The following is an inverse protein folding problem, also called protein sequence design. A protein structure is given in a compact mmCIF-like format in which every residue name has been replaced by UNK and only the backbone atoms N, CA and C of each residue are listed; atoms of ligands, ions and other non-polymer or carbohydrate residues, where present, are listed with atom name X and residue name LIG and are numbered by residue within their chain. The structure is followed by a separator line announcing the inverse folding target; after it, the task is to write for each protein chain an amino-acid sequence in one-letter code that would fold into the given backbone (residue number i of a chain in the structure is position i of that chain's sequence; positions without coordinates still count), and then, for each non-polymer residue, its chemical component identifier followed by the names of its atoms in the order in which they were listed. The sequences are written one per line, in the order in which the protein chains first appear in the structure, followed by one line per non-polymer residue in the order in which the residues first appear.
data_IF_416231481839
#
_entry.id   IF_416231481839
#
_cell.length_a   1.000
_cell.length_b   1.000
_cell.length_c   1.000
_cell.angle_alpha   90.00
_cell.angle_beta   90.00
_cell.angle_gamma   90.00
#
_symmetry.space_group_name_H-M   'P 1'
#
loop_
_entity.id
_entity.type
_entity.pdbx_description
1 polymer ?
#
# COMPACT_ATOMS: atom_id res chain seq x y z
N UNK A 1 7.24 -73.77 -14.83
CA UNK A 1 6.26 -72.61 -15.26
C UNK A 1 6.36 -71.71 -13.91
N UNK A 2 7.00 -70.56 -13.54
CA UNK A 2 6.47 -69.58 -12.45
C UNK A 2 6.11 -68.25 -13.45
N UNK A 3 5.09 -67.40 -13.65
CA UNK A 3 5.15 -66.02 -14.46
C UNK A 3 5.72 -65.45 -13.16
N UNK A 4 6.31 -64.22 -13.02
CA UNK A 4 6.29 -63.31 -12.33
C UNK A 4 5.97 -62.10 -12.96
N UNK A 5 4.16 -61.53 -12.62
CA UNK A 5 4.16 -60.20 -13.12
C UNK A 5 4.42 -59.03 -12.51
N UNK A 6 5.43 -58.29 -12.83
CA UNK A 6 5.78 -56.86 -12.53
C UNK A 6 4.78 -55.55 -12.53
N UNK A 7 4.21 -55.04 -11.38
CA UNK A 7 2.90 -54.09 -12.07
C UNK A 7 3.69 -53.08 -11.51
N UNK A 8 4.31 -51.95 -13.01
CA UNK A 8 4.79 -51.05 -12.44
C UNK A 8 3.45 -50.19 -12.09
N UNK A 9 3.51 -49.54 -10.55
CA UNK A 9 3.09 -48.29 -10.40
C UNK A 9 3.50 -46.77 -10.64
N UNK A 10 2.71 -46.31 -11.88
CA UNK A 10 2.98 -45.10 -12.63
C UNK A 10 1.75 -44.08 -11.43
N UNK A 11 2.89 -43.35 -10.61
CA UNK A 11 2.61 -42.55 -9.76
C UNK A 11 2.11 -41.02 -10.59
N UNK A 12 0.99 -40.77 -11.10
CA UNK A 12 1.10 -39.00 -11.45
C UNK A 12 1.04 -38.18 -10.27
N UNK A 13 2.27 -37.45 -10.27
CA UNK A 13 2.34 -36.41 -9.52
C UNK A 13 1.39 -34.90 -10.45
N UNK A 14 0.51 -34.54 -9.60
CA UNK A 14 -0.14 -33.47 -9.53
C UNK A 14 0.50 -32.33 -9.53
N UNK A 15 1.45 -31.36 -10.27
CA UNK A 15 1.68 -30.40 -10.05
C UNK A 15 0.90 -29.78 -9.67
N UNK A 16 0.45 -28.91 -8.77
CA UNK A 16 -0.43 -28.04 -8.54
C UNK A 16 0.15 -26.23 -8.85
N UNK A 17 0.56 -26.09 -9.76
CA UNK A 17 0.96 -24.71 -10.20
C UNK A 17 0.34 -23.41 -9.91
N UNK A 18 1.04 -23.45 -8.23
CA UNK A 18 0.46 -21.69 -7.86
C UNK A 18 0.55 -20.91 -8.71
N UNK A 19 -0.47 -20.07 -9.45
CA UNK A 19 -0.11 -19.17 -9.53
C UNK A 19 0.21 -17.56 -8.71
N UNK A 20 1.19 -17.56 -9.21
CA UNK A 20 1.64 -16.19 -8.32
C UNK A 20 1.24 -15.34 -9.27
N UNK A 21 -0.08 -14.53 -8.97
CA UNK A 21 -0.48 -13.28 -9.41
C UNK A 21 0.87 -12.31 -9.60
N UNK A 22 0.93 -11.31 -10.57
CA UNK A 22 1.48 -10.18 -10.78
C UNK A 22 1.04 -9.06 -9.97
N UNK A 23 1.70 -8.18 -9.58
CA UNK A 23 1.57 -6.43 -9.14
C UNK A 23 0.79 -5.94 -10.08
N UNK A 24 -0.56 -5.54 -10.33
CA UNK A 24 -0.68 -4.46 -11.00
C UNK A 24 0.04 -2.97 -11.23
N UNK A 25 0.65 -3.01 -10.32
CA UNK A 25 1.79 -1.68 -10.05
C UNK A 25 2.89 -2.36 -9.46
N UNK A 26 3.81 -1.83 -9.89
CA UNK A 26 5.23 -2.50 -8.87
C UNK A 26 6.30 -1.79 -9.35
N UNK A 27 6.87 -0.53 -8.55
CA UNK A 27 7.78 0.20 -9.06
C UNK A 27 9.04 -0.17 -7.70
N UNK A 28 10.05 -1.17 -7.53
CA UNK A 28 10.55 -1.12 -6.98
C UNK A 28 11.89 0.20 -6.34
N UNK A 29 12.32 0.92 -7.34
CA UNK A 29 11.91 1.95 -7.47
C UNK A 29 11.53 3.39 -8.34
N UNK A 30 11.76 4.15 -8.20
CA UNK A 30 11.23 4.98 -9.46
C UNK A 30 12.70 5.44 -10.65
N UNK A 31 13.28 4.55 -10.96
CA UNK A 31 14.33 4.96 -11.93
C UNK A 31 13.87 4.72 -13.59
N UNK A 32 12.30 4.57 -13.41
CA UNK A 32 11.17 4.98 -14.39
C UNK A 32 9.94 5.48 -13.55
N UNK A 33 9.18 6.60 -14.17
CA UNK A 33 7.79 6.92 -14.03
C UNK A 33 7.03 6.52 -15.02
N UNK A 34 7.40 5.77 -15.98
CA UNK A 34 6.16 4.70 -17.01
C UNK A 34 4.96 3.90 -16.56
N UNK A 35 3.91 4.25 -17.04
CA UNK A 35 2.98 3.81 -16.40
C UNK A 35 2.21 4.92 -16.04
N UNK A 36 2.90 5.99 -15.46
CA UNK A 36 1.84 7.39 -14.33
C UNK A 36 1.72 8.64 -15.50
N UNK A 37 0.72 9.05 -15.42
CA UNK A 37 0.64 10.29 -15.55
C UNK A 37 1.31 11.76 -14.39
N UNK A 38 1.73 12.54 -14.95
CA UNK A 38 2.42 13.47 -13.49
C UNK A 38 1.95 14.62 -14.18
N UNK A 39 1.40 15.55 -13.24
CA UNK A 39 0.51 16.43 -13.45
C UNK A 39 1.26 17.45 -11.81
N UNK A 40 0.98 18.88 -12.72
CA UNK A 40 1.24 20.38 -11.81
C UNK A 40 3.03 19.93 -11.85
N UNK A 41 3.60 20.00 -10.19
CA UNK A 41 5.19 19.72 -10.28
C UNK A 41 5.65 18.40 -9.98
N UNK A 42 4.91 17.78 -10.31
CA UNK A 42 5.54 15.93 -9.94
C UNK A 42 6.10 15.23 -11.21
N UNK A 43 7.32 14.88 -10.58
CA UNK A 43 8.71 14.49 -11.34
C UNK A 43 9.24 13.33 -10.86
N UNK A 44 10.09 13.04 -11.70
CA UNK A 44 11.16 11.90 -11.66
C UNK A 44 12.31 12.36 -11.22
N UNK A 45 12.95 11.92 -9.93
CA UNK A 45 14.09 12.77 -9.20
C UNK A 45 15.32 11.87 -8.51
N UNK A 46 15.99 11.46 -9.76
CA UNK A 46 16.55 10.22 -9.76
C UNK A 46 16.24 8.92 -9.56
N UNK A 47 16.01 8.37 -8.62
CA UNK A 47 14.95 6.65 -8.36
C UNK A 47 14.16 7.44 -7.49
N UNK A 48 13.36 8.32 -7.26
CA UNK A 48 12.33 8.92 -6.30
C UNK A 48 11.27 9.25 -7.57
N UNK A 49 9.88 9.01 -6.96
CA UNK A 49 8.63 9.91 -7.48
C UNK A 49 8.73 11.23 -6.59
N UNK A 50 8.88 12.42 -7.28
CA UNK A 50 8.98 13.64 -6.19
C UNK A 50 7.45 14.11 -6.65
N UNK A 51 6.62 14.78 -5.66
CA UNK A 51 5.63 14.92 -6.19
C UNK A 51 5.04 16.66 -6.03
N UNK A 52 5.84 17.23 -5.38
CA UNK A 52 5.94 18.68 -5.06
C UNK A 52 8.40 18.77 -5.05
N UNK A 53 8.17 19.97 -5.40
CA UNK A 53 9.43 20.16 -4.94
C UNK A 53 9.31 21.00 -3.68
N UNK A 54 10.71 21.41 -2.84
CA UNK A 54 10.84 21.72 -1.70
C UNK A 54 10.77 22.95 -2.19
N UNK A 55 9.94 23.96 -2.73
CA UNK A 55 9.48 25.68 -2.90
C UNK A 55 7.80 25.87 -2.32
N UNK A 56 8.10 27.07 -2.28
CA UNK A 56 6.16 27.43 -1.75
C UNK A 56 5.55 27.07 -2.37
N UNK A 57 4.46 27.02 -1.99
CA UNK A 57 3.20 27.33 -3.18
C UNK A 57 3.05 26.38 -4.22
N UNK A 58 3.43 24.67 -4.29
CA UNK A 58 3.64 24.22 -5.45
C UNK A 58 2.26 22.87 -5.24
N UNK A 59 2.04 22.23 -5.80
CA UNK A 59 1.25 21.64 -6.51
C UNK A 59 1.25 20.41 -7.23
N UNK A 60 1.23 19.30 -6.78
CA UNK A 60 1.72 17.95 -8.16
C UNK A 60 0.65 17.00 -7.71
N UNK A 61 0.91 15.99 -8.64
CA UNK A 61 0.54 15.02 -8.51
C UNK A 61 0.84 13.59 -9.36
N UNK A 62 0.65 12.71 -9.33
CA UNK A 62 1.17 11.09 -10.03
C UNK A 62 -0.29 10.12 -10.01
N UNK A 63 -0.57 10.03 -11.13
CA UNK A 63 -1.76 8.82 -11.19
C UNK A 63 -0.93 7.76 -12.20
N UNK A 64 -1.62 6.83 -11.87
CA UNK A 64 -1.87 5.86 -12.82
C UNK A 64 -2.23 6.10 -14.02
N UNK A 65 -1.28 5.29 -15.26
CA UNK A 65 -2.80 5.50 -16.97
C UNK A 65 -3.40 4.64 -16.58
N UNK A 66 -3.61 2.96 -15.88
CA UNK A 66 -4.07 2.19 -16.18
C UNK A 66 -5.52 2.31 -14.75
N UNK A 67 -6.52 1.76 -14.78
CA UNK A 67 -7.27 1.82 -13.82
C UNK A 67 -7.35 0.24 -12.83
N UNK A 68 -7.51 0.63 -11.85
CA UNK A 68 -7.85 -0.69 -10.69
C UNK A 68 -9.36 -0.53 -10.89
N UNK A 69 -10.06 -1.78 -10.32
CA UNK A 69 -11.55 -2.43 -11.04
C UNK A 69 -11.86 -2.40 -9.41
N UNK A 70 -12.76 -2.04 -8.69
CA UNK A 70 -13.55 -1.85 -7.77
C UNK A 70 -15.09 -2.50 -7.76
N UNK A 71 -15.10 -3.20 -8.93
CA UNK A 71 -16.50 -3.74 -9.18
C UNK A 71 -16.70 -5.39 -8.85
N UNK A 72 -17.55 -5.24 -8.72
CA UNK A 72 -18.24 -6.87 -8.16
C UNK A 72 -17.38 -7.25 -6.53
N UNK A 73 -17.09 -6.35 -5.97
CA UNK A 73 -16.78 -6.43 -4.58
C UNK A 73 -15.25 -6.58 -4.32
N UNK A 74 -14.43 -6.28 -5.55
CA UNK A 74 -12.98 -6.13 -5.66
C UNK A 74 -11.84 -5.46 -4.25
N UNK A 75 -11.21 -6.05 -4.42
CA UNK A 75 -10.26 -5.43 -2.98
C UNK A 75 -9.09 -5.21 -3.51
N UNK A 76 -8.15 -4.27 -3.31
CA UNK A 76 -6.65 -4.57 -2.91
C UNK A 76 -5.77 -4.05 -1.96
N UNK A 77 -4.92 -4.12 -2.16
CA UNK A 77 -4.01 -4.27 -1.30
C UNK A 77 -2.33 -3.43 -1.75
N UNK A 78 -1.96 -2.42 -0.80
CA UNK A 78 -0.94 -1.76 -1.55
C UNK A 78 -0.09 -1.13 -0.34
N UNK A 79 1.23 -1.08 -1.40
CA UNK A 79 2.57 -0.63 -0.32
C UNK A 79 3.35 0.18 -0.83
N UNK A 80 3.53 0.79 0.11
CA UNK A 80 4.67 2.28 -0.89
C UNK A 80 5.39 2.38 0.37
N UNK A 81 6.58 2.96 -0.02
CA UNK A 81 7.68 3.61 0.73
C UNK A 81 7.58 5.59 0.49
N UNK A 82 7.97 6.50 2.10
CA UNK A 82 7.77 7.59 1.36
C UNK A 82 9.19 8.35 2.42
N UNK A 83 9.29 9.57 2.04
CA UNK A 83 10.23 10.68 2.92
C UNK A 83 9.90 11.75 2.38
N UNK A 84 9.72 13.12 3.65
CA UNK A 84 9.96 14.36 3.20
C UNK A 84 11.19 14.57 3.69
N UNK A 85 11.66 15.17 2.75
CA UNK A 85 13.24 15.42 2.75
C UNK A 85 13.49 17.21 2.44
N UNK A 86 14.62 17.78 2.76
CA UNK A 86 15.13 19.33 2.68
C UNK A 86 13.46 20.11 2.93
N UNK A 87 12.68 19.98 4.48
CA UNK A 87 11.89 20.93 4.88
C UNK A 87 12.29 22.08 5.29
N UNK A 88 11.65 23.04 4.96
CA UNK A 88 11.74 24.68 5.29
C UNK A 88 10.62 25.50 5.48
N UNK A 89 11.16 26.53 5.83
CA UNK A 89 9.70 28.05 5.15
C UNK A 89 8.98 27.94 7.28
N UNK A 90 7.91 28.05 6.83
CA UNK A 90 7.46 28.61 8.05
C UNK A 90 7.36 27.37 9.20
N UNK A 91 6.94 27.52 10.73
CA UNK A 91 6.97 26.39 11.44
C UNK A 91 4.96 26.89 12.19
N UNK A 92 4.83 25.56 12.64
CA UNK A 92 3.83 25.24 12.92
C UNK A 92 3.58 24.83 14.78
N UNK A 93 4.80 24.43 14.93
CA UNK A 93 5.19 24.16 16.31
C UNK A 93 5.84 23.06 17.12
N UNK A 94 6.25 22.12 15.84
CA UNK A 94 7.38 21.29 15.56
C UNK A 94 7.42 20.95 14.20
N UNK A 95 9.62 21.37 14.51
CA UNK A 95 10.26 21.28 13.16
C UNK A 95 10.04 21.91 11.99
N UNK A 96 10.68 21.94 10.96
CA UNK A 96 10.54 22.89 9.19
C UNK A 96 9.51 21.93 8.91
N UNK A 97 9.09 22.17 7.66
CA UNK A 97 8.50 21.70 6.21
C UNK A 97 6.99 21.47 6.35
N UNK A 98 5.97 21.08 5.58
CA UNK A 98 4.81 21.45 5.52
C UNK A 98 4.48 20.76 3.49
N UNK A 99 3.33 20.28 3.36
CA UNK A 99 2.22 20.33 4.10
C UNK A 99 1.73 18.58 4.25
N UNK A 100 2.56 17.63 3.79
CA UNK A 100 2.19 16.13 3.73
C UNK A 100 1.82 15.61 2.08
N UNK A 101 1.54 14.20 2.01
CA UNK A 101 1.45 13.37 1.21
C UNK A 101 0.42 12.86 1.37
N UNK A 102 -0.75 12.66 0.25
CA UNK A 102 -1.79 11.68 0.17
C UNK A 102 -2.06 10.46 -1.01
N UNK A 103 -1.86 9.01 -0.65
CA UNK A 103 -2.25 8.51 -1.48
C UNK A 103 -4.36 8.32 -1.91
N UNK A 104 -4.25 8.30 -3.19
CA UNK A 104 -5.99 9.17 -3.50
C UNK A 104 -6.26 7.83 -4.38
N UNK A 105 -7.15 7.10 -4.32
CA UNK A 105 -7.88 6.42 -5.21
C UNK A 105 -9.29 7.83 -5.87
N UNK A 106 -9.44 7.68 -7.13
CA UNK A 106 -9.88 8.85 -7.67
C UNK A 106 -10.80 8.16 -9.18
N UNK A 107 -11.56 8.93 -9.75
CA UNK A 107 -12.02 8.98 -11.31
C UNK A 107 -11.40 9.34 -12.87
N UNK A 108 -10.16 10.40 -11.98
CA UNK A 108 -9.36 10.89 -13.21
C UNK A 108 -8.03 10.55 -13.18
N UNK A 109 -7.18 10.99 -13.95
CA UNK A 109 -5.75 11.21 -13.58
C UNK A 109 -4.71 12.08 -13.90
N UNK A 110 -5.88 12.93 -14.47
CA UNK A 110 -4.96 14.51 -14.56
C UNK A 110 -5.15 15.65 -13.90
N UNK A 111 -6.00 15.44 -12.49
CA UNK A 111 -6.40 16.25 -11.42
C UNK A 111 -5.04 16.98 -10.44
N UNK A 112 -4.65 17.72 -10.42
CA UNK A 112 -3.98 18.75 -9.11
C UNK A 112 -4.94 19.61 -8.40
N UNK A 113 -4.47 19.28 -7.12
CA UNK A 113 -5.80 20.14 -5.96
C UNK A 113 -4.98 21.06 -5.43
N UNK A 114 -5.34 21.56 -4.20
CA UNK A 114 -5.24 22.64 -3.75
C UNK A 114 -3.89 22.34 -3.15
N UNK A 115 -3.02 23.93 -3.11
CA UNK A 115 -1.56 23.86 -2.34
C UNK A 115 -1.97 23.92 -1.26
N UNK A 116 -0.31 23.89 -0.57
CA UNK A 116 -0.55 24.10 0.93
C UNK A 116 -1.67 22.94 1.64
N UNK A 117 -1.47 23.12 3.00
CA UNK A 117 -2.82 22.93 3.16
C UNK A 117 -4.24 21.91 2.85
N UNK A 118 -4.24 22.11 1.13
CA UNK A 118 -4.94 21.21 0.89
C UNK A 118 -4.42 19.99 0.02
N UNK A 119 -2.91 19.59 0.35
CA UNK A 119 -2.45 18.69 0.01
C UNK A 119 -2.12 18.07 -1.50
N UNK A 120 -2.62 18.84 -2.04
CA UNK A 120 -2.67 18.12 -3.42
C UNK A 120 -4.01 17.59 -4.13
N UNK A 121 -4.68 17.16 -3.06
CA UNK A 121 -6.21 16.46 -3.02
C UNK A 121 -7.41 17.46 -2.86
N UNK A 122 -7.37 18.69 -2.18
CA UNK A 122 -8.34 19.92 -1.87
C UNK A 122 -9.06 20.24 -3.04
N UNK A 123 -10.24 19.70 -3.41
CA UNK A 123 -11.10 19.90 -4.55
C UNK A 123 -10.93 18.70 -5.85
N UNK A 124 -10.34 17.52 -5.47
CA UNK A 124 -10.57 16.49 -5.55
C UNK A 124 -11.46 15.34 -5.74
N UNK A 125 -12.66 16.04 -6.35
CA UNK A 125 -13.66 15.26 -5.75
C UNK A 125 -13.95 13.75 -6.75
N UNK A 126 -15.16 12.95 -5.72
CA UNK A 126 -15.19 12.04 -6.61
C UNK A 126 -14.21 11.03 -6.23
N UNK A 127 -13.43 11.00 -5.20
CA UNK A 127 -12.66 10.33 -4.34
C UNK A 127 -12.21 9.53 -3.24
N UNK A 128 -11.31 9.08 -3.04
CA UNK A 128 -10.90 9.17 -1.20
C UNK A 128 -9.55 9.09 -1.31
N UNK A 129 -8.48 9.59 -0.32
CA UNK A 129 -7.58 9.63 0.34
C UNK A 129 -7.18 9.44 1.75
N UNK A 130 -5.91 8.59 1.32
CA UNK A 130 -4.84 8.05 2.76
C UNK A 130 -4.00 9.37 3.00
N UNK A 131 -4.13 10.04 3.50
CA UNK A 131 -3.07 11.70 4.03
C UNK A 131 -2.52 11.03 5.00
N UNK A 132 -1.09 11.79 4.94
CA UNK A 132 0.51 11.88 6.00
C UNK A 132 0.25 13.46 5.78
N UNK A 133 -0.56 14.17 6.97
CA UNK A 133 -0.06 15.50 6.89
C UNK A 133 0.96 15.67 7.57
N UNK A 134 1.56 16.65 7.73
CA UNK A 134 2.75 17.18 8.21
C UNK A 134 2.67 18.70 8.88
N UNK A 135 1.32 19.08 8.66
CA UNK A 135 1.13 20.78 9.27
C UNK A 135 0.17 20.70 10.27
N UNK A 136 0.23 21.68 11.34
CA UNK A 136 -1.04 21.60 12.19
C UNK A 136 -1.52 22.86 11.67
N UNK A 137 -3.34 22.75 10.80
CA UNK A 137 -3.95 23.62 9.97
C UNK A 137 -5.14 23.78 11.38
N UNK A 138 -4.65 23.04 12.23
CA UNK A 138 -5.75 23.18 13.75
C UNK A 138 -6.94 22.56 13.80
N UNK A 139 -7.82 22.51 14.36
CA UNK A 139 -8.93 22.22 14.78
C UNK A 139 -9.59 20.81 13.78
N UNK A 140 -9.29 21.04 12.47
CA UNK A 140 -9.71 19.96 11.32
C UNK A 140 -8.45 18.75 12.02
N UNK A 141 -7.21 19.07 12.30
CA UNK A 141 -6.16 18.16 12.12
C UNK A 141 -5.95 17.56 13.74
N UNK A 142 -6.77 18.02 14.70
CA UNK A 142 -7.06 17.32 16.40
C UNK A 142 -5.92 18.40 16.80
N UNK A 143 -5.04 19.71 16.25
CA UNK A 143 -3.98 20.27 16.31
C UNK A 143 -2.83 19.49 16.69
N UNK A 144 -2.85 18.82 15.36
CA UNK A 144 -1.58 17.63 15.48
C UNK A 144 -0.74 18.51 14.32
N UNK A 145 0.52 18.40 14.41
CA UNK A 145 1.57 18.46 13.24
C UNK A 145 2.05 17.03 12.71
N UNK A 146 1.55 16.02 13.02
CA UNK A 146 1.71 15.35 12.27
C UNK A 146 0.49 13.97 12.45
N UNK A 147 -0.54 13.55 11.30
CA UNK A 147 -1.10 12.29 11.65
C UNK A 147 -1.47 11.83 9.92
N UNK A 148 -2.13 10.60 10.36
CA UNK A 148 -2.59 10.02 9.10
C UNK A 148 -4.16 10.44 9.12
N UNK A 149 -4.79 10.50 7.97
CA UNK A 149 -6.05 10.52 7.73
C UNK A 149 -7.02 9.78 6.55
N UNK A 150 -7.75 9.57 6.69
CA UNK A 150 -9.18 9.41 5.49
C UNK A 150 -10.21 10.28 5.39
N UNK A 151 -9.64 10.82 3.70
CA UNK A 151 -10.40 12.30 3.35
C UNK A 151 -11.22 11.32 1.88
N UNK A 152 -12.19 12.03 1.93
CA UNK A 152 -13.23 11.85 0.84
C UNK A 152 -13.49 13.00 -0.22
N UNK A 153 -13.72 12.72 -0.99
CA UNK A 153 -14.60 14.03 -1.98
C UNK A 153 -13.60 15.15 -2.57
N UNK A 154 -12.65 15.08 -1.68
CA UNK A 154 -11.53 16.49 -2.58
C UNK A 154 -11.53 17.15 -0.88
N UNK A 155 -12.19 17.11 0.37
CA UNK A 155 -12.25 17.43 1.47
C UNK A 155 -10.82 16.85 2.88
N UNK A 156 -9.81 18.05 2.99
CA UNK A 156 -9.00 17.08 3.42
C UNK A 156 -9.38 17.45 5.13
N UNK A 157 -10.70 17.93 5.55
CA UNK A 157 -11.11 17.40 6.70
C UNK A 157 -11.85 15.66 6.86
N UNK A 158 -10.61 14.90 7.27
CA UNK A 158 -10.47 13.66 7.62
C UNK A 158 -11.53 13.32 8.10
N UNK A 159 -12.25 12.37 8.06
CA UNK A 159 -13.57 11.62 8.55
C UNK A 159 -12.74 10.52 9.75
N UNK A 160 -11.62 10.32 9.22
CA UNK A 160 -11.09 9.11 10.56
C UNK A 160 -9.81 9.88 10.85
N UNK A 161 -8.82 10.40 11.67
CA UNK A 161 -7.67 10.58 11.59
C UNK A 161 -7.09 10.24 13.24
N UNK A 162 -5.63 9.89 13.22
CA UNK A 162 -4.96 9.41 13.98
C UNK A 162 -3.62 10.29 14.37
N UNK A 163 -3.13 10.72 14.92
CA UNK A 163 -1.87 11.32 15.51
C UNK A 163 -0.78 10.30 15.37
N UNK A 164 0.54 11.07 14.53
CA UNK A 164 1.71 10.39 14.04
C UNK A 164 2.64 11.11 15.21
N UNK A 165 2.80 9.46 16.52
CA UNK A 165 3.23 10.03 17.62
C UNK A 165 4.87 9.24 17.73
N UNK A 166 5.30 8.70 16.74
CA UNK A 166 6.42 7.71 16.45
C UNK A 166 7.70 8.44 15.92
N UNK A 167 7.34 9.82 15.42
CA UNK A 167 8.46 10.91 15.25
C UNK A 167 7.67 11.54 14.38
N UNK A 168 8.50 12.93 14.40
CA UNK A 168 8.28 14.13 13.21
C UNK A 168 8.61 13.33 11.76
N UNK A 169 7.18 13.65 11.10
CA UNK A 169 7.45 12.90 9.45
C UNK A 169 8.59 13.84 8.05
N UNK A 170 8.27 15.10 8.74
CA UNK A 170 9.51 16.05 8.15
C UNK A 170 11.04 15.71 8.50
N UNK A 171 11.51 14.56 9.41
CA UNK A 171 12.76 14.20 9.77
C UNK A 171 13.35 13.91 8.85
N UNK A 172 13.14 13.57 7.71
CA UNK A 172 13.87 13.05 6.65
C UNK A 172 13.73 11.06 6.98
N UNK A 173 13.65 10.57 7.75
CA UNK A 173 13.42 9.11 7.96
C UNK A 173 12.23 8.52 6.62
N UNK A 174 12.73 7.10 6.17
CA UNK A 174 11.52 6.07 5.47
C UNK A 174 10.47 5.80 5.99
N UNK A 175 9.15 6.08 5.71
CA UNK A 175 7.94 5.87 6.04
C UNK A 175 7.32 4.81 5.20
N UNK A 176 7.21 3.38 5.88
CA UNK A 176 6.42 2.35 5.17
C UNK A 176 4.66 2.36 5.29
N UNK A 177 4.20 2.25 4.27
CA UNK A 177 2.85 2.50 4.12
C UNK A 177 2.37 1.30 3.75
N UNK A 178 1.15 0.50 4.67
CA UNK A 178 0.55 -0.38 4.16
C UNK A 178 -1.35 0.07 4.29
N UNK A 179 -2.22 0.00 2.77
CA UNK A 179 -3.56 0.59 2.69
C UNK A 179 -4.21 -1.03 2.03
N UNK A 180 -4.54 -1.64 3.17
CA UNK A 180 -5.69 -2.76 2.28
C UNK A 180 -7.16 -2.01 2.21
N UNK A 181 -7.73 -2.74 1.33
CA UNK A 181 -9.34 -2.47 0.94
C UNK A 181 -9.89 -4.00 0.51
N UNK A 182 -10.84 -4.27 1.49
CA UNK A 182 -11.64 -5.70 1.09
C UNK A 182 -12.75 -5.31 0.75
N UNK A 183 -12.87 -4.99 -0.29
CA UNK A 183 -14.55 -4.66 -1.09
C UNK A 183 -15.70 -5.79 -0.78
N UNK A 184 -15.41 -6.77 -0.36
CA UNK A 184 -16.43 -7.75 0.27
C UNK A 184 -16.50 -7.26 1.57
N UNK A 185 -16.23 -6.93 2.43
CA UNK A 185 -17.00 -6.23 3.75
C UNK A 185 -16.76 -4.47 3.93
N UNK A 186 -16.70 -3.88 2.78
CA UNK A 186 -15.77 -2.46 2.52
C UNK A 186 -15.21 -1.46 3.74
N UNK A 187 -14.11 -2.93 3.67
CA UNK A 187 -12.88 -2.96 5.11
C UNK A 187 -11.77 -2.14 4.43
N UNK A 188 -11.73 -0.46 4.74
CA UNK A 188 -10.21 0.15 4.47
C UNK A 188 -9.81 0.49 5.66
N UNK A 189 -8.06 -0.04 5.55
CA UNK A 189 -7.51 -0.04 6.49
C UNK A 189 -6.09 0.85 6.19
N UNK A 190 -5.09 1.38 6.85
CA UNK A 190 -4.13 1.56 6.75
C UNK A 190 -3.35 1.83 7.84
N UNK A 191 -1.84 1.46 7.74
CA UNK A 191 -0.90 1.09 9.02
C UNK A 191 0.18 2.02 7.86
N UNK A 192 1.06 2.20 9.36
CA UNK A 192 2.37 2.48 8.80
C UNK A 192 3.37 2.58 10.16
N UNK A 193 4.53 2.60 9.68
CA UNK A 193 5.89 3.17 10.63
C UNK A 193 7.16 2.68 9.92
N UNK A 194 8.14 3.69 10.55
CA UNK A 194 9.82 3.26 9.94
C UNK A 194 10.20 2.12 9.73
N UNK A 195 9.55 0.73 10.58
CA UNK A 195 10.97 -0.04 10.95
C UNK A 195 10.40 -1.30 9.74
N UNK A 196 9.91 -0.89 8.80
CA UNK A 196 9.62 -1.52 7.50
C UNK A 196 8.97 -3.02 7.78
N UNK A 197 8.56 -3.32 8.80
CA UNK A 197 7.91 -4.58 9.37
C UNK A 197 6.07 -3.94 9.28
N UNK A 198 5.43 -4.56 8.79
CA UNK A 198 3.92 -4.89 8.70
C UNK A 198 3.41 -4.89 9.98
N UNK A 199 2.74 -3.76 10.75
CA UNK A 199 2.36 -3.73 11.75
C UNK A 199 0.55 -5.06 12.06
N UNK A 200 0.59 -6.07 13.20
CA UNK A 200 -0.71 -6.00 12.96
C UNK A 200 -1.75 -5.59 12.49
N UNK A 201 -2.23 -4.38 13.65
CA UNK A 201 -2.67 -3.84 13.99
C UNK A 201 -3.28 -2.55 12.86
N UNK A 202 -4.10 -2.04 12.52
CA UNK A 202 -4.30 -0.62 11.35
C UNK A 202 -4.17 0.37 12.22
N UNK A 203 -3.86 1.69 12.15
CA UNK A 203 -4.17 2.53 12.60
C UNK A 203 -5.23 3.43 12.43
N UNK A 204 -5.54 3.18 11.13
CA UNK A 204 -6.88 3.30 10.70
C UNK A 204 -7.74 2.62 10.33
N UNK A 205 -9.75 2.13 10.54
CA UNK A 205 -9.82 1.43 9.93
C UNK A 205 -11.24 1.56 10.22
N UNK A 206 -12.02 1.49 8.69
CA UNK A 206 -13.04 2.00 8.06
C UNK A 206 -14.08 1.32 7.26
N UNK A 207 -15.00 0.76 7.59
CA UNK A 207 -16.18 0.02 6.64
C UNK A 207 -16.47 1.21 5.67
N UNK A 208 -16.19 1.42 4.43
CA UNK A 208 -16.60 2.41 3.48
C UNK A 208 -16.95 2.14 2.16
N UNK A 209 -17.98 2.06 1.43
CA UNK A 209 -17.99 2.06 0.20
C UNK A 209 -17.31 3.07 -0.70
N UNK A 210 -15.62 2.11 -1.15
CA UNK A 210 -15.28 3.21 -2.36
C UNK A 210 -16.22 3.07 -3.75
N UNK A 211 -16.58 2.67 -4.45
CA UNK A 211 -17.17 2.14 -5.43
C UNK A 211 -18.25 3.65 -5.20
N UNK A 212 -19.16 3.40 -4.35
CA UNK A 212 -20.38 4.66 -4.15
C UNK A 212 -19.69 5.81 -3.89
N UNK A 213 -18.42 6.20 -3.47
CA UNK A 213 -17.96 7.88 -3.17
C UNK A 213 -17.34 7.87 -4.33
N UNK A 214 -16.57 7.39 -5.28
CA UNK A 214 -16.61 7.50 -6.59
C UNK A 214 -17.40 7.94 -7.64
N UNK A 215 -18.68 6.65 -7.62
CA UNK A 215 -20.08 7.10 -8.45
C UNK A 215 -19.30 5.94 -9.60
N UNK A 216 -18.04 5.44 -9.46
CA UNK A 216 -17.53 4.29 -10.58
C UNK A 216 -17.05 3.62 -10.05
N UNK A 217 -16.74 2.33 -10.32
CA UNK A 217 -16.27 1.43 -10.31
C UNK A 217 -14.47 1.18 -11.15
N UNK A 218 -14.52 1.62 -11.51
CA UNK A 218 -12.77 2.00 -12.14
C UNK A 218 -12.52 3.31 -11.70
N UNK A 219 -10.98 3.03 -11.06
CA UNK A 219 -10.30 4.04 -10.13
C UNK A 219 -8.67 4.37 -10.77
N UNK A 220 -8.36 5.68 -10.76
CA UNK A 220 -6.92 5.87 -11.12
C UNK A 220 -6.24 5.72 -9.32
N UNK A 221 -4.94 5.26 -9.29
CA UNK A 221 -4.47 5.08 -7.89
C UNK A 221 -3.38 6.01 -8.16
N UNK A 222 -2.79 6.89 -6.82
CA UNK A 222 -1.78 7.67 -7.13
C UNK A 222 -1.66 8.71 -6.00
N UNK A 223 -0.74 9.49 -6.00
CA UNK A 223 -0.27 10.51 -5.39
C UNK A 223 -0.36 11.77 -5.29
N UNK A 224 -0.88 12.70 -4.61
CA UNK A 224 -0.57 14.17 -4.64
C UNK A 224 -0.15 14.51 -3.30
N UNK A 225 0.71 15.87 -3.60
CA UNK A 225 0.94 16.84 -2.32
C UNK A 225 0.92 18.11 -3.42
N UNK A 226 1.06 18.85 -1.70
CA UNK A 226 0.86 20.55 -2.24
C UNK A 226 2.13 20.96 -1.04
N UNK A 227 2.49 22.09 -1.25
CA UNK A 227 3.58 23.28 -0.75
C UNK A 227 2.78 24.24 -0.16
N UNK A 228 2.93 25.29 1.02
CA UNK A 228 2.45 26.90 1.56
C UNK A 228 3.61 27.47 1.83
N UNK A 229 3.52 27.66 2.57
CA UNK A 229 3.88 29.16 3.61
C UNK A 229 5.57 28.32 4.33
N UNK A 230 5.24 26.53 4.16
CA UNK A 230 6.19 25.85 4.62
C UNK A 230 6.50 24.75 3.66
N UNK A 231 7.59 23.77 3.48
CA UNK A 231 7.77 22.91 1.88
C UNK A 231 8.63 21.87 2.81
N UNK A 232 8.13 20.66 1.93
CA UNK A 232 9.41 19.79 1.80
C UNK A 232 9.40 19.18 0.57
N UNK A 233 10.39 17.78 0.22
CA UNK A 233 10.05 16.96 -1.28
C UNK A 233 9.80 16.20 -0.36
N UNK A 234 8.27 15.75 -0.71
CA UNK A 234 7.62 13.98 -0.60
C UNK A 234 7.90 13.72 -1.34
N UNK A 235 8.72 12.67 -1.34
CA UNK A 235 9.48 11.73 -2.26
C UNK A 235 8.75 10.25 -2.28
N UNK A 236 8.42 9.46 -2.60
CA UNK A 236 8.21 8.87 -2.85
C UNK A 236 9.08 7.57 -3.55
N UNK A 237 9.07 6.23 -2.55
CA UNK A 237 10.74 5.46 -2.90
C UNK A 237 10.49 4.17 -3.61
N UNK A 238 9.45 3.48 -3.36
CA UNK A 238 8.76 2.24 -3.65
C UNK A 238 7.36 1.90 -3.78
N UNK A 239 6.87 1.88 -4.64
CA UNK A 239 5.22 1.29 -4.56
C UNK A 239 4.74 0.05 -5.52
N UNK A 240 3.92 -0.91 -4.63
CA UNK A 240 3.24 -1.88 -5.14
C UNK A 240 2.02 -1.55 -4.83
N UNK A 241 0.63 -2.43 -5.79
CA UNK A 241 -0.76 -2.42 -5.76
C UNK A 241 -0.98 -3.81 -6.80
N UNK A 242 -1.47 -4.61 -5.59
CA UNK A 242 -2.34 -5.53 -6.20
C UNK A 242 -3.75 -5.36 -5.91
N UNK A 243 -4.90 -5.52 -7.00
CA UNK A 243 -5.80 -5.30 -7.13
C UNK A 243 -6.80 -6.55 -7.07
N UNK A 244 -6.52 -6.97 -5.63
CA UNK A 244 -7.16 -8.11 -5.14
C UNK A 244 -6.72 -8.09 -3.07
N UNK A 245 -7.55 -8.84 -2.62
CA UNK A 245 -7.00 -9.02 -1.08
C UNK A 245 -5.72 -9.82 -0.89
N UNK A 246 -4.98 -8.76 -1.08
CA UNK A 246 -3.31 -9.35 -0.59
C UNK A 246 -2.61 -8.76 0.11
N UNK A 247 -2.54 -8.27 1.58
CA UNK A 247 -1.96 -7.72 2.46
C UNK A 247 -0.51 -8.52 2.60
N UNK A 248 0.60 -6.88 1.86
CA UNK A 248 1.83 -6.88 1.91
C UNK A 248 2.69 -7.55 2.79
N UNK A 249 3.88 -8.22 3.03
CA UNK A 249 4.83 -7.66 3.93
C UNK A 249 4.13 -8.71 5.16
N UNK A 250 3.11 -8.66 5.35
CA UNK A 250 2.76 -9.83 6.83
C UNK A 250 2.97 -11.26 6.42
N UNK A 251 3.69 -11.51 7.75
CA UNK A 251 4.61 -12.81 7.94
C UNK A 251 3.56 -13.67 7.78
N UNK A 252 2.54 -13.89 7.08
CA UNK A 252 1.77 -14.68 6.77
C UNK A 252 1.56 -15.48 5.28
N UNK A 253 2.64 -14.85 4.52
CA UNK A 253 2.89 -16.31 3.26
C UNK A 253 3.60 -17.00 3.62
N UNK A 254 2.73 -18.08 4.00
CA UNK A 254 3.05 -19.65 3.97
C UNK A 254 2.25 -19.62 3.10
N UNK A 255 3.26 -20.36 1.41
CA UNK A 255 2.41 -20.94 0.25
C UNK A 255 2.59 -22.49 0.77
N UNK A 256 1.13 -22.86 1.17
CA UNK A 256 0.79 -24.09 1.43
C UNK A 256 0.51 -24.84 -0.06
N UNK A 257 1.10 -25.55 -0.67
CA UNK A 257 1.49 -26.90 0.49
C UNK A 257 2.71 -27.41 0.10
N UNK A 258 4.12 -26.96 1.05
CA UNK A 258 5.68 -27.68 0.82
C UNK A 258 5.83 -28.27 2.02
N UNK A 259 5.15 -28.39 2.93
CA UNK A 259 5.16 -28.78 4.71
C UNK A 259 4.36 -30.28 4.79
N UNK A 260 4.39 -31.04 4.17
CA UNK A 260 4.04 -32.45 4.20
C UNK A 260 5.23 -32.80 4.70
N UNK A 261 5.67 -32.52 5.94
CA UNK A 261 7.38 -33.24 6.75
C UNK A 261 6.62 -34.68 6.88
N UNK A 262 7.64 -35.67 5.57
CA UNK A 262 7.30 -36.41 5.69
C UNK A 262 7.42 -37.74 7.58
N UNK A 263 6.98 -37.85 7.71
CA UNK A 263 7.21 -38.77 9.15
C UNK A 263 6.88 -39.76 8.58
N UNK A 264 7.82 -40.55 8.47
CA UNK A 264 8.25 -41.94 7.62
C UNK A 264 7.12 -42.77 7.93
N UNK A 265 6.67 -44.02 7.73
CA UNK A 265 5.92 -45.20 7.77
C UNK A 265 7.58 -45.87 8.78
N UNK A 266 7.07 -46.09 9.55
CA UNK A 266 8.21 -46.74 10.60
C UNK A 266 7.34 -47.70 11.60
N UNK A 267 7.17 -48.78 11.36
CA UNK A 267 6.82 -50.09 12.24
C UNK A 267 5.75 -50.43 12.38
N UNK A 268 4.64 -50.91 11.19
CA UNK A 268 3.53 -51.86 11.48
C UNK A 268 4.12 -53.56 10.61
N UNK A 269 5.58 -53.61 11.24
CA UNK A 269 6.07 -55.24 10.81
C UNK A 269 6.86 -55.90 12.10
N UNK A 270 6.03 -55.82 13.27
CA UNK A 270 6.17 -56.84 14.06
C UNK A 270 5.30 -58.43 14.34
N UNK A 271 5.73 -59.93 14.21
CA UNK A 271 5.12 -60.95 13.99
C UNK A 271 4.71 -61.42 12.58
N UNK A 272 5.80 -62.02 12.09
CA UNK A 272 5.03 -63.89 12.66
C UNK A 272 6.50 -64.69 11.75
N UNK A 273 6.59 -65.30 12.93
CA UNK A 273 7.28 -66.64 12.80
C UNK A 273 7.93 -67.25 11.99
N UNK A 274 9.34 -67.44 11.41
CA UNK A 274 9.90 -69.09 12.09
C UNK A 274 11.33 -69.18 12.04
N UNK A 275 11.74 -70.06 13.04
CA UNK A 275 13.02 -70.47 13.69
C UNK A 275 13.21 -72.32 13.13
N UNK A 276 13.37 -72.61 12.15
CA UNK A 276 13.85 -74.12 11.50
C UNK A 276 13.93 -74.29 10.23
N UNK A 277 15.00 -75.00 10.22
CA UNK A 277 15.90 -76.21 10.20
C UNK A 277 17.36 -76.63 9.39
N UNK A 278 18.06 -77.18 10.83
CA UNK A 278 19.38 -78.26 10.32
C UNK A 278 19.33 -78.61 11.50
#
# INVERSE_FOLDING_TARGET
MKMFNQLAAAACGLVLASSASAAVINYTDFSSVSGLTLNGNAAQAGNALRVTPANYGQSGSAFSTSTVSLASNASFSTFFQFQFTNPGGAHDGLGLGADGLVFVVQTVSNNVGGSGGGIGYLGIGNSVGIEFDTWNNGGGDNFSSNHIGIDVNGSVSSIMLAEVTEADMNNGDIWSVWVDYNGATNLLEARMNRSGVRPTSAILSLTRDLALDLGTTNAFVGFTSGTGAAFANPDVLAWTLEDRFAPIGGGNSVPEPGSLLLLGTGLALARFMRKRSS
#
